data_IF_592080258568
#
_entry.id   IF_592080258568
#
_cell.length_a   1.000
_cell.length_b   1.000
_cell.length_c   1.000
_cell.angle_alpha   90.00
_cell.angle_beta   90.00
_cell.angle_gamma   90.00
#
_symmetry.space_group_name_H-M   'P 1'
#
loop_
_entity.id
_entity.type
_entity.pdbx_description
1 polymer ?
#
# COMPACT_ATOMS: atom_id res chain seq x y z
N UNK A 1 -3.78 -6.33 -22.62
CA UNK A 1 -2.35 -6.05 -21.32
C UNK A 1 -3.19 -6.23 -20.31
N UNK A 2 -2.08 -6.86 -19.40
CA UNK A 2 -2.36 -6.79 -17.62
C UNK A 2 -1.74 -6.01 -17.21
N UNK A 3 -2.30 -4.80 -15.84
CA UNK A 3 -1.01 -4.23 -15.36
C UNK A 3 -1.36 -4.64 -13.80
N UNK A 4 -0.74 -4.32 -13.59
CA UNK A 4 -0.41 -4.37 -11.94
C UNK A 4 -0.22 -2.83 -11.16
N UNK A 5 -0.82 -2.60 -9.56
CA UNK A 5 -0.18 -1.48 -9.24
C UNK A 5 -0.38 -1.61 -7.83
N UNK A 6 0.31 -0.98 -7.15
CA UNK A 6 0.37 -1.09 -5.67
C UNK A 6 -0.83 0.14 -5.66
N UNK A 7 -2.17 -0.05 -4.37
CA UNK A 7 -2.95 0.61 -3.64
C UNK A 7 -3.39 0.75 -2.55
N UNK A 8 -3.19 2.05 -2.64
CA UNK A 8 -3.87 2.14 -0.66
C UNK A 8 -4.90 3.08 -0.61
N UNK A 9 -5.79 2.26 0.54
CA UNK A 9 -7.38 2.58 0.57
C UNK A 9 -7.22 4.08 1.56
N UNK A 10 -8.16 5.06 1.07
CA UNK A 10 -8.04 6.22 1.81
C UNK A 10 -9.44 6.16 2.25
N UNK A 11 -9.55 6.31 3.40
CA UNK A 11 -10.76 6.72 4.58
C UNK A 11 -10.44 7.85 5.72
N UNK A 12 -9.81 8.54 5.01
CA UNK A 12 -8.85 9.45 6.31
C UNK A 12 -11.03 10.67 6.49
N UNK A 13 -10.94 10.94 7.85
CA UNK A 13 -11.62 11.88 8.71
C UNK A 13 -11.95 13.26 8.22
N UNK A 14 -12.78 13.59 7.26
CA UNK A 14 -13.56 14.92 6.86
C UNK A 14 -12.86 15.97 7.23
N UNK A 15 -12.40 16.04 8.89
CA UNK A 15 -11.77 17.17 9.43
C UNK A 15 -10.27 17.33 9.59
N UNK A 16 -9.41 16.47 8.82
CA UNK A 16 -8.22 16.49 8.24
C UNK A 16 -7.77 17.80 8.27
N UNK A 17 -6.94 18.56 8.55
CA UNK A 17 -6.38 19.90 8.82
C UNK A 17 -4.78 20.00 8.86
N UNK A 18 -4.10 19.16 9.27
CA UNK A 18 -2.60 19.13 9.39
C UNK A 18 -1.61 19.94 8.41
N UNK A 19 -2.23 19.20 6.92
CA UNK A 19 -1.78 19.62 5.53
C UNK A 19 -2.74 19.73 4.22
N UNK A 20 -2.61 19.99 3.18
CA UNK A 20 -3.28 19.57 2.43
C UNK A 20 -3.62 18.37 1.71
N UNK A 21 -4.23 17.79 1.18
CA UNK A 21 -5.09 16.69 1.13
C UNK A 21 -5.46 16.80 -0.45
N UNK A 22 -5.79 15.54 -1.19
CA UNK A 22 -6.48 15.28 -2.75
C UNK A 22 -8.02 15.29 -1.92
N UNK A 23 -9.32 15.91 -2.77
CA UNK A 23 -10.41 15.47 -2.41
C UNK A 23 -10.04 14.14 -3.06
N UNK A 24 -11.10 13.22 -1.85
CA UNK A 24 -11.33 11.71 -2.55
C UNK A 24 -12.64 10.96 -1.92
N UNK A 25 -13.46 9.72 -2.75
CA UNK A 25 -14.24 9.05 -2.27
C UNK A 25 -14.00 8.28 -0.55
N UNK A 26 -14.66 7.82 0.20
CA UNK A 26 -14.11 7.50 1.24
C UNK A 26 -14.17 5.59 0.31
N UNK A 27 -13.06 4.76 1.18
CA UNK A 27 -12.83 3.59 1.04
C UNK A 27 -12.59 3.10 -0.53
N UNK A 28 -12.23 4.16 -1.45
CA UNK A 28 -11.41 4.49 -2.50
C UNK A 28 -10.01 4.07 -2.75
N UNK A 29 -9.45 3.55 -3.97
CA UNK A 29 -8.02 3.20 -3.96
C UNK A 29 -7.31 4.67 -4.65
N UNK A 30 -5.87 5.37 -3.86
CA UNK A 30 -5.05 5.54 -4.37
C UNK A 30 -3.85 5.07 -4.63
N UNK A 31 -3.63 4.94 -6.33
CA UNK A 31 -2.43 4.31 -6.53
C UNK A 31 -1.18 5.16 -6.18
N UNK A 32 -0.33 4.10 -6.04
CA UNK A 32 1.16 4.43 -5.39
C UNK A 32 1.93 4.74 -6.68
N UNK A 33 2.74 5.84 -6.81
CA UNK A 33 3.78 5.60 -8.24
C UNK A 33 4.34 7.11 -8.06
N UNK A 34 5.50 6.96 -9.04
CA UNK A 34 6.15 8.21 -9.19
C UNK A 34 5.56 9.31 -9.77
N UNK A 35 4.17 9.08 -10.39
CA UNK A 35 3.39 10.19 -11.25
C UNK A 35 2.40 10.52 -10.84
N UNK A 36 2.52 11.04 -8.73
CA UNK A 36 1.79 11.33 -7.91
C UNK A 36 1.86 13.04 -7.80
N UNK A 37 0.47 13.68 -7.86
CA UNK A 37 1.04 15.26 -7.47
C UNK A 37 0.88 15.03 -5.78
N UNK A 38 1.96 16.16 -5.52
CA UNK A 38 1.94 16.31 -3.74
C UNK A 38 0.80 15.99 -3.02
N UNK A 39 -0.18 16.68 -3.42
CA UNK A 39 -1.14 16.92 -2.70
C UNK A 39 -1.83 15.69 -2.76
N UNK A 40 -1.30 14.10 -3.08
CA UNK A 40 -1.80 12.99 -3.69
C UNK A 40 -0.35 12.35 -2.28
N UNK A 41 0.57 12.50 -2.72
CA UNK A 41 1.48 12.48 -2.04
C UNK A 41 1.08 12.55 -0.24
N UNK A 42 0.83 14.11 -0.06
CA UNK A 42 0.45 14.32 1.40
C UNK A 42 -1.10 13.35 2.05
N UNK A 43 -1.72 12.85 1.09
CA UNK A 43 -2.63 12.31 1.52
C UNK A 43 -2.49 10.68 1.79
N UNK A 44 -1.52 9.94 0.79
CA UNK A 44 -0.76 8.77 1.01
C UNK A 44 -0.21 9.28 2.79
N UNK A 45 0.38 9.98 3.13
CA UNK A 45 1.02 9.97 4.11
C UNK A 45 0.12 9.91 4.87
N UNK A 46 -0.83 11.11 5.40
CA UNK A 46 -1.90 11.07 6.71
C UNK A 46 -2.37 10.10 6.45
N UNK A 47 -3.01 8.66 5.20
CA UNK A 47 -3.53 8.05 5.53
C UNK A 47 -3.09 6.40 6.30
N UNK A 48 -1.46 6.60 5.63
CA UNK A 48 -0.68 5.81 6.62
C UNK A 48 -0.29 6.01 7.70
N UNK A 49 -0.68 7.65 8.08
CA UNK A 49 -0.28 7.65 9.50
C UNK A 49 -1.47 6.96 10.31
N UNK A 50 -2.80 7.75 9.20
CA UNK A 50 -3.94 7.61 10.19
C UNK A 50 -4.41 6.24 11.10
N UNK A 51 -3.99 5.14 9.80
CA UNK A 51 -4.71 3.91 9.54
C UNK A 51 -3.90 3.22 10.87
N UNK A 52 -2.64 4.07 11.40
CA UNK A 52 -1.56 3.31 12.66
C UNK A 52 -1.89 4.56 13.89
N UNK A 53 -2.72 5.36 13.79
CA UNK A 53 -2.75 6.22 14.52
C UNK A 53 -3.74 5.60 16.02
N UNK A 54 -4.04 4.79 16.20
CA UNK A 54 -4.38 3.30 17.41
C UNK A 54 -3.01 3.04 17.86
N UNK A 55 -2.90 3.76 19.26
CA UNK A 55 -1.38 3.43 20.15
C UNK A 55 -2.44 1.81 20.47
N UNK A 56 -0.92 0.99 20.44
CA UNK A 56 -1.01 -0.36 21.07
C UNK A 56 -1.46 0.24 22.84
N UNK A 57 -2.41 -1.11 23.12
CA UNK A 57 -3.22 -0.80 24.28
C UNK A 57 -1.80 -0.51 25.82
N UNK A 58 -1.06 -1.08 25.50
CA UNK A 58 -0.05 -1.20 26.04
C UNK A 58 1.19 0.35 25.92
N UNK A 59 0.91 1.22 24.75
CA UNK A 59 1.81 2.74 25.06
C UNK A 59 1.57 3.52 26.49
N UNK A 60 1.94 3.34 27.44
CA UNK A 60 1.88 4.26 28.26
C UNK A 60 2.35 5.61 28.45
N UNK A 61 3.00 5.76 27.21
CA UNK A 61 3.44 6.95 27.33
C UNK A 61 2.37 8.68 26.51
N UNK A 62 2.47 9.54 27.33
CA UNK A 62 2.11 10.55 27.07
C UNK A 62 2.05 11.00 25.51
N UNK A 63 0.95 11.27 24.81
CA UNK A 63 1.40 11.80 23.44
C UNK A 63 1.88 13.06 23.58
N UNK A 64 2.44 13.51 22.25
CA UNK A 64 3.65 14.36 22.21
C UNK A 64 2.20 15.60 21.95
N UNK A 65 2.33 16.94 22.56
CA UNK A 65 1.43 18.26 22.91
C UNK A 65 1.43 18.73 21.40
N UNK A 66 1.95 18.50 20.57
CA UNK A 66 1.49 19.53 18.76
C UNK A 66 1.46 18.39 18.30
N UNK A 67 0.54 19.40 17.53
CA UNK A 67 -0.85 18.11 16.71
C UNK A 67 0.25 17.20 15.56
N UNK A 68 0.73 17.48 15.16
CA UNK A 68 1.98 16.96 14.38
C UNK A 68 2.56 15.62 14.77
N UNK A 69 3.50 15.94 15.84
CA UNK A 69 3.83 15.31 16.78
C UNK A 69 3.03 13.70 17.05
N UNK A 70 1.58 14.43 17.57
CA UNK A 70 0.37 13.36 17.91
C UNK A 70 0.13 12.30 17.19
N UNK A 71 -0.24 13.31 15.67
CA UNK A 71 -0.55 11.86 14.57
C UNK A 71 0.31 11.00 13.83
N UNK A 72 1.59 11.26 14.02
CA UNK A 72 2.65 11.04 13.30
C UNK A 72 3.28 9.82 14.56
N UNK A 73 2.94 9.88 16.12
CA UNK A 73 3.77 9.06 16.67
C UNK A 73 3.90 7.88 16.82
N UNK A 74 2.77 6.99 16.13
CA UNK A 74 2.08 5.65 16.13
C UNK A 74 3.65 5.23 14.95
N UNK A 75 3.75 6.18 13.88
CA UNK A 75 4.55 5.99 12.32
C UNK A 75 5.71 5.65 12.65
N UNK A 76 6.01 7.02 13.93
CA UNK A 76 7.69 6.78 14.17
C UNK A 76 8.17 5.74 15.25
N UNK A 77 7.18 5.31 16.18
CA UNK A 77 7.45 4.18 16.92
C UNK A 77 7.12 3.02 17.18
N UNK A 78 6.56 2.81 16.16
CA UNK A 78 5.65 1.29 15.93
C UNK A 78 6.84 0.44 15.07
N UNK A 79 7.00 -0.86 15.42
CA UNK A 79 7.97 -1.89 14.60
C UNK A 79 7.23 -2.17 13.57
N UNK A 80 5.53 -2.73 13.51
CA UNK A 80 4.63 -2.85 12.89
C UNK A 80 3.79 -1.93 12.37
N UNK A 81 3.98 -1.69 10.93
CA UNK A 81 2.60 -0.39 10.72
C UNK A 81 2.37 -1.18 9.51
N UNK A 82 1.00 -0.08 9.62
CA UNK A 82 -0.37 -1.24 8.35
C UNK A 82 -0.27 -0.11 7.17
N UNK A 83 -0.59 -0.23 5.96
CA UNK A 83 -0.78 0.55 4.93
C UNK A 83 -1.83 -0.58 4.06
N UNK A 84 -3.33 -0.18 4.66
CA UNK A 84 -4.35 -0.49 4.08
C UNK A 84 -4.38 -0.71 2.78
N UNK A 85 -4.88 -1.33 2.00
CA UNK A 85 -4.90 -1.56 0.49
C UNK A 85 -4.06 -3.12 -0.02
N UNK A 86 -3.53 -3.48 -1.08
CA UNK A 86 -2.69 -4.04 -1.92
C UNK A 86 -1.95 -3.92 -3.25
N UNK A 87 -2.42 -4.95 -4.01
CA UNK A 87 -2.09 -4.62 -5.06
C UNK A 87 -3.47 -5.05 -6.52
N UNK A 88 -3.48 -4.06 -6.59
CA UNK A 88 -4.58 -3.69 -7.81
C UNK A 88 -4.18 -4.48 -9.31
N UNK A 89 -5.00 -5.42 -9.73
CA UNK A 89 -4.49 -6.45 -11.04
C UNK A 89 -5.54 -5.95 -12.21
N UNK A 90 -5.58 -5.31 -13.27
CA UNK A 90 -6.35 -4.99 -14.17
C UNK A 90 -5.80 -5.74 -15.65
N UNK A 91 -6.93 -6.37 -16.09
CA UNK A 91 -6.18 -7.40 -17.85
C UNK A 91 -7.49 -6.43 -18.79
N UNK A 92 -6.70 -5.77 -19.61
CA UNK A 92 -7.49 -4.81 -20.14
C UNK A 92 -8.14 -5.49 -21.73
N UNK A 93 -7.68 -6.73 -21.42
CA UNK A 93 -8.54 -7.92 -23.07
C UNK A 93 -9.74 -7.82 -22.42
N UNK A 94 -9.74 -8.43 -21.21
CA UNK A 94 -10.70 -9.42 -20.29
C UNK A 94 -11.87 -7.81 -20.03
N UNK A 95 -11.18 -7.11 -19.23
CA UNK A 95 -11.82 -5.95 -18.38
C UNK A 95 -11.98 -6.23 -17.20
N UNK A 96 -11.47 -7.33 -16.68
CA UNK A 96 -11.30 -7.69 -15.24
C UNK A 96 -10.45 -7.05 -14.37
N UNK A 97 -10.93 -6.86 -13.32
CA UNK A 97 -9.94 -6.25 -12.42
C UNK A 97 -9.96 -7.52 -11.23
N UNK A 98 -8.63 -7.60 -10.43
CA UNK A 98 -8.84 -8.32 -9.23
C UNK A 98 -8.23 -6.93 -8.10
N UNK A 99 -8.85 -7.03 -6.84
CA UNK A 99 -8.70 -5.31 -5.83
C UNK A 99 -8.25 -6.41 -4.56
N UNK A 100 -8.02 -5.94 -3.60
CA UNK A 100 -7.48 -6.34 -2.58
C UNK A 100 -8.42 -6.55 -1.57
N UNK A 101 -8.71 -7.09 -1.15
CA UNK A 101 -9.56 -7.51 0.16
C UNK A 101 -9.29 -6.79 1.42
N UNK A 102 -9.96 -6.29 2.64
CA UNK A 102 -10.35 -5.57 3.60
C UNK A 102 -9.27 -5.82 4.56
N UNK A 103 -8.69 -6.78 4.41
CA UNK A 103 -7.70 -7.30 5.51
C UNK A 103 -6.19 -7.08 5.21
N UNK A 104 -6.07 -7.21 3.30
CA UNK A 104 -4.91 -7.12 2.70
C UNK A 104 -4.18 -5.55 2.93
N UNK A 105 -3.12 -5.87 3.29
CA UNK A 105 -2.36 -4.39 3.73
C UNK A 105 -1.11 -4.26 2.56
N UNK A 106 -0.71 -3.12 2.17
CA UNK A 106 0.41 -3.03 0.91
C UNK A 106 1.64 -3.49 1.73
N UNK A 107 2.04 -3.01 3.19
CA UNK A 107 2.86 -3.37 3.65
C UNK A 107 3.74 -4.89 3.40
N UNK A 108 2.25 -5.99 2.66
CA UNK A 108 2.28 -7.25 2.58
C UNK A 108 2.70 -7.76 1.08
N UNK A 109 2.62 -6.53 0.35
CA UNK A 109 2.76 -6.99 -1.43
C UNK A 109 3.81 -7.82 -1.59
N UNK A 110 5.02 -7.92 -0.67
CA UNK A 110 6.13 -9.27 -1.03
C UNK A 110 5.21 -10.69 -0.75
N UNK A 111 4.57 -10.62 -0.39
CA UNK A 111 4.05 -12.24 -0.07
C UNK A 111 3.77 -12.69 -1.33
N UNK A 112 3.26 -11.70 -2.51
CA UNK A 112 2.86 -12.23 -3.79
C UNK A 112 3.94 -13.22 -4.13
N UNK A 113 5.23 -13.30 -3.95
CA UNK A 113 6.15 -13.95 -4.66
C UNK A 113 6.34 -15.98 -3.81
N UNK A 114 5.45 -15.61 -2.76
CA UNK A 114 5.02 -16.99 -1.79
C UNK A 114 4.14 -17.80 -3.46
N UNK A 115 3.51 -17.28 -4.29
CA UNK A 115 2.67 -17.92 -5.43
C UNK A 115 3.87 -18.71 -6.26
N UNK A 116 5.45 -17.93 -6.18
CA UNK A 116 6.70 -18.95 -7.14
C UNK A 116 7.67 -19.85 -6.43
N UNK A 117 7.90 -18.91 -4.97
CA UNK A 117 8.59 -19.55 -4.06
C UNK A 117 8.75 -20.45 -2.63
N UNK A 118 7.03 -20.35 -2.82
CA UNK A 118 6.32 -20.97 -1.47
C UNK A 118 5.04 -22.27 -1.86
N UNK A 119 3.86 -21.99 -1.60
CA UNK A 119 3.40 -23.23 -1.66
C UNK A 119 2.42 -23.25 -2.94
N UNK A 120 2.53 -22.20 -4.01
CA UNK A 120 1.85 -21.63 -5.03
C UNK A 120 0.34 -21.25 -4.85
N UNK A 121 0.03 -20.63 -3.61
CA UNK A 121 -0.88 -20.15 -3.25
C UNK A 121 -1.14 -18.73 -2.42
N UNK A 122 -1.78 -18.29 -2.51
CA UNK A 122 -1.94 -16.72 -1.42
C UNK A 122 -3.48 -16.36 -1.92
N UNK A 123 -3.68 -15.54 -0.50
CA UNK A 123 -4.78 -15.18 -0.42
C UNK A 123 -4.73 -13.62 0.22
N UNK A 124 -5.65 -12.49 -0.30
CA UNK A 124 -5.24 -11.00 -0.32
C UNK A 124 -6.31 -10.63 0.49
N UNK A 125 -7.06 -10.87 2.19
CA UNK A 125 -7.81 -10.51 2.33
C UNK A 125 -9.31 -11.11 2.40
N UNK A 126 -10.51 -10.31 2.50
CA UNK A 126 -11.94 -10.80 2.17
C UNK A 126 -12.46 -9.73 1.81
N UNK A 127 -13.78 -9.95 1.38
CA UNK A 127 -14.82 -9.19 1.01
C UNK A 127 -14.19 -8.32 -0.01
N UNK A 128 -13.93 -8.39 -1.02
CA UNK A 128 -13.86 -9.69 -1.75
C UNK A 128 -12.83 -10.09 -1.11
N UNK A 129 -12.77 -11.84 -1.75
CA UNK A 129 -11.84 -12.56 -1.38
C UNK A 129 -10.87 -13.04 -2.11
N UNK A 130 -9.79 -11.94 -2.53
CA UNK A 130 -8.83 -12.08 -4.05
C UNK A 130 -7.77 -13.45 -3.90
N UNK A 131 -7.46 -14.40 -4.59
CA UNK A 131 -6.42 -15.52 -4.56
C UNK A 131 -5.51 -15.35 -5.87
N UNK A 132 -4.46 -15.82 -5.40
CA UNK A 132 -3.36 -15.94 -6.27
C UNK A 132 -2.99 -17.56 -6.49
N UNK A 133 -3.22 -18.45 -7.30
CA UNK A 133 -2.88 -19.48 -7.44
C UNK A 133 -1.85 -19.92 -8.87
N UNK A 134 -0.30 -20.70 -8.38
CA UNK A 134 0.23 -21.14 -9.14
C UNK A 134 -0.20 -22.78 -9.95
N UNK A 135 -0.48 -22.87 -11.27
CA UNK A 135 -1.18 -23.81 -12.08
C UNK A 135 -0.10 -24.54 -13.35
N UNK A 136 1.13 -24.96 -12.86
CA UNK A 136 2.42 -25.19 -13.86
C UNK A 136 2.98 -23.62 -13.91
N UNK A 137 2.82 -23.18 -15.15
CA UNK A 137 3.74 -22.14 -15.84
C UNK A 137 2.61 -21.00 -15.72
N UNK A 138 1.76 -21.18 -15.29
CA UNK A 138 0.38 -20.18 -15.53
C UNK A 138 0.36 -19.78 -13.95
N UNK A 139 -0.28 -18.42 -13.57
CA UNK A 139 -0.82 -18.30 -12.30
C UNK A 139 -2.52 -17.50 -12.50
N UNK A 140 -3.36 -18.08 -11.82
CA UNK A 140 -5.01 -17.82 -12.14
C UNK A 140 -5.38 -16.88 -10.72
N UNK A 141 -5.63 -15.69 -11.58
CA UNK A 141 -5.67 -14.64 -9.70
C UNK A 141 -7.20 -14.88 -10.08
N UNK A 142 -7.73 -14.84 -9.05
CA UNK A 142 -9.14 -14.93 -8.76
C UNK A 142 -9.78 -14.14 -7.94
N UNK A 143 -10.75 -13.08 -8.67
CA UNK A 143 -11.46 -12.09 -8.21
C UNK A 143 -12.02 -12.29 -6.67
N UNK A 144 -12.83 -13.18 -6.39
CA UNK A 144 -13.57 -13.75 -5.22
C UNK A 144 -13.40 -15.64 -4.92
N UNK A 145 -12.81 -16.29 -4.14
CA UNK A 145 -12.78 -17.14 -4.18
C UNK A 145 -13.81 -17.94 -3.49
N UNK A 146 -14.68 -17.21 -3.15
CA UNK A 146 -16.09 -17.27 -2.20
C UNK A 146 -17.62 -17.51 -3.43
N UNK A 147 -17.10 -17.09 -4.44
CA UNK A 147 -18.18 -17.09 -5.16
C UNK A 147 -17.90 -17.82 -6.39
N UNK A 148 -18.82 -18.70 -6.83
CA UNK A 148 -19.15 -19.44 -7.24
C UNK A 148 -18.91 -19.09 -9.11
N UNK A 149 -18.05 -19.15 -9.88
CA UNK A 149 -17.80 -18.97 -11.40
C UNK A 149 -17.30 -17.20 -11.16
N UNK A 150 -16.16 -17.10 -10.10
CA UNK A 150 -16.07 -15.56 -10.18
C UNK A 150 -15.04 -15.35 -11.54
N UNK A 151 -15.34 -14.37 -11.75
CA UNK A 151 -13.97 -14.10 -12.57
C UNK A 151 -12.52 -14.12 -12.63
N UNK A 152 -11.65 -14.27 -13.20
CA UNK A 152 -10.19 -14.99 -13.20
C UNK A 152 -9.27 -13.94 -14.51
N UNK A 153 -8.32 -13.56 -13.67
CA UNK A 153 -7.24 -13.34 -14.65
C UNK A 153 -6.15 -14.53 -14.84
N UNK A 154 -5.58 -14.86 -15.81
CA UNK A 154 -4.56 -16.14 -16.01
C UNK A 154 -3.90 -15.47 -17.04
N UNK A 155 -2.05 -15.47 -16.13
CA UNK A 155 -1.12 -14.78 -16.76
C UNK A 155 -0.12 -15.95 -16.25
N UNK A 156 1.05 -16.27 -17.61
CA UNK A 156 2.31 -16.65 -17.51
C UNK A 156 2.96 -15.81 -15.79
N UNK A 157 3.67 -17.25 -15.54
CA UNK A 157 4.50 -16.72 -13.90
C UNK A 157 5.40 -15.88 -14.25
N UNK A 158 6.34 -15.99 -15.36
CA UNK A 158 6.80 -15.06 -15.82
C UNK A 158 6.35 -13.63 -15.92
N UNK A 159 5.57 -13.21 -16.68
CA UNK A 159 4.59 -12.22 -16.72
C UNK A 159 4.51 -11.36 -15.25
N UNK A 160 3.64 -12.29 -14.15
CA UNK A 160 3.40 -11.97 -13.02
C UNK A 160 4.96 -11.35 -12.53
N UNK A 161 5.86 -12.32 -12.35
CA UNK A 161 7.41 -11.65 -11.49
C UNK A 161 7.95 -10.35 -12.04
N UNK A 162 7.34 -10.33 -13.39
CA UNK A 162 8.10 -8.82 -14.15
C UNK A 162 6.69 -7.71 -13.87
N UNK A 163 5.73 -7.85 -13.71
CA UNK A 163 4.47 -6.65 -12.97
C UNK A 163 4.74 -6.72 -11.47
N UNK A 164 5.17 -7.71 -10.67
CA UNK A 164 5.91 -6.89 -8.95
C UNK A 164 7.34 -6.55 -9.20
N UNK A 165 7.92 -6.89 -10.47
CA UNK A 165 9.44 -5.84 -10.28
C UNK A 165 9.02 -4.50 -10.33
N UNK A 166 7.88 -4.39 -11.32
CA UNK A 166 7.26 -2.62 -11.40
C UNK A 166 6.41 -1.89 -10.77
N UNK A 167 5.81 -2.97 -9.70
CA UNK A 167 5.41 -2.84 -8.32
C UNK A 167 6.34 -2.18 -7.15
N UNK A 168 8.16 -2.94 -7.01
CA UNK A 168 8.72 -2.39 -6.46
C UNK A 168 8.97 -1.20 -6.99
N UNK A 169 9.31 -0.86 -8.31
CA UNK A 169 9.63 0.40 -8.83
C UNK A 169 8.60 1.20 -8.58
N UNK A 170 7.27 1.28 -8.41
CA UNK A 170 6.30 2.57 -8.52
C UNK A 170 6.32 2.74 -6.83
N UNK A 171 6.24 1.79 -6.24
CA UNK A 171 6.69 2.49 -4.27
C UNK A 171 7.79 2.82 -4.29
N UNK A 172 8.94 2.17 -5.06
CA UNK A 172 10.13 3.14 -4.62
C UNK A 172 10.17 4.50 -5.24
N UNK A 173 9.71 4.64 -6.36
CA UNK A 173 9.22 6.16 -6.96
C UNK A 173 8.28 7.04 -5.81
N UNK A 174 7.37 6.38 -5.65
CA UNK A 174 6.36 7.07 -4.48
C UNK A 174 6.87 7.50 -3.46
N UNK A 175 7.60 6.78 -2.79
CA UNK A 175 8.78 7.15 -1.85
C UNK A 175 9.77 8.04 -2.07
N UNK A 176 10.34 8.47 -3.04
CA UNK A 176 11.22 9.45 -3.42
C UNK A 176 10.63 10.70 -3.25
N UNK A 177 9.13 10.37 -3.62
CA UNK A 177 8.23 11.84 -3.75
C UNK A 177 7.95 12.13 -2.29
N UNK A 178 7.20 11.31 -1.68
CA UNK A 178 7.15 11.18 -0.03
C UNK A 178 8.52 11.89 0.66
N UNK A 179 9.78 11.34 0.19
CA UNK A 179 11.22 12.37 0.91
C UNK A 179 10.89 13.28 0.47
N UNK A 180 10.36 13.78 -0.39
CA UNK A 180 10.53 15.22 -1.24
C UNK A 180 9.57 15.90 -0.58
N UNK A 181 8.55 15.58 -0.09
CA UNK A 181 7.36 15.88 0.63
C UNK A 181 7.63 16.69 1.69
N UNK A 182 7.82 15.34 2.92
CA UNK A 182 8.34 15.77 3.97
C UNK A 182 9.51 16.73 4.48
N UNK A 183 10.58 16.67 3.70
CA UNK A 183 11.55 17.38 3.50
C UNK A 183 10.91 18.85 3.35
N UNK A 184 10.02 19.13 2.65
CA UNK A 184 9.45 20.56 2.32
C UNK A 184 8.48 20.98 4.01
N UNK A 185 7.52 19.97 4.00
CA UNK A 185 6.20 20.22 4.98
C UNK A 185 6.71 19.83 6.53
N UNK A 186 8.25 19.28 6.61
CA UNK A 186 8.44 18.74 8.13
C UNK A 186 9.58 18.46 7.88
N UNK A 187 10.10 19.44 7.69
CA UNK A 187 11.91 19.41 7.53
C UNK A 187 12.77 18.88 9.04
N UNK A 188 12.14 19.05 10.09
CA UNK A 188 13.01 18.51 11.63
C UNK A 188 12.61 16.95 11.61
N UNK A 189 11.10 16.37 11.26
CA UNK A 189 11.34 14.71 11.19
C UNK A 189 11.23 14.23 9.57
N UNK A 190 11.64 14.47 8.64
CA UNK A 190 11.45 14.31 7.30
C UNK A 190 12.49 12.80 7.23
N UNK A 191 13.32 12.47 7.43
CA UNK A 191 14.19 11.11 7.43
C UNK A 191 13.63 10.21 8.58
N UNK A 192 13.15 10.34 9.23
CA UNK A 192 12.65 9.59 10.34
C UNK A 192 11.00 9.27 9.59
N UNK A 193 10.48 10.32 9.14
CA UNK A 193 8.87 9.52 8.29
C UNK A 193 9.54 9.33 7.61
N UNK A 194 10.17 9.24 6.16
CA UNK A 194 10.97 8.76 5.37
C UNK A 194 11.27 7.25 5.57
N UNK A 195 11.96 7.33 6.80
CA UNK A 195 12.26 5.73 7.58
C UNK A 195 11.33 4.79 7.75
N UNK A 196 10.37 5.64 8.30
CA UNK A 196 9.03 4.98 8.71
C UNK A 196 8.21 4.24 7.55
N UNK A 197 8.22 5.26 6.23
CA UNK A 197 7.20 4.85 5.19
C UNK A 197 7.99 3.79 4.49
N UNK A 198 9.53 3.59 4.28
CA UNK A 198 10.21 3.02 3.69
C UNK A 198 9.75 1.43 4.24
N UNK A 199 10.05 1.45 5.62
CA UNK A 199 9.99 0.01 6.67
C UNK A 199 8.29 -0.04 6.23
N UNK A 200 7.44 0.65 6.09
CA UNK A 200 6.26 0.25 6.03
C UNK A 200 5.72 -0.52 4.66
N UNK A 201 6.71 0.14 3.77
CA UNK A 201 6.35 -0.19 2.18
C UNK A 201 7.02 -1.84 1.65
N UNK A 202 8.19 -1.64 3.19
CA UNK A 202 9.25 -2.73 2.77
C UNK A 202 9.93 -2.96 1.58
N UNK A 203 10.40 -1.13 1.03
CA UNK A 203 11.30 -0.98 -0.03
C UNK A 203 12.66 -0.36 0.72
N UNK A 204 13.28 -0.25 0.34
CA UNK A 204 14.79 0.15 0.30
C UNK A 204 14.51 1.65 0.48
N UNK A 205 14.88 2.71 1.48
CA UNK A 205 15.45 3.78 1.97
C UNK A 205 16.16 4.32 0.77
N UNK A 206 15.85 6.01 0.24
CA UNK A 206 16.69 6.55 -0.63
C UNK A 206 17.96 6.62 0.06
N UNK A 207 19.52 6.93 -0.07
CA UNK A 207 20.45 7.46 0.04
C UNK A 207 19.76 9.29 0.54
N UNK A 208 19.89 9.45 1.64
CA UNK A 208 20.00 11.12 2.34
C UNK A 208 21.02 11.19 1.70
N UNK A 209 21.06 12.41 0.98
CA UNK A 209 22.65 13.45 1.00
C UNK A 209 23.41 13.90 2.02
#
# INVERSE_FOLDING_TARGET
MITMQPVLEIHLPDDFALWPVTDFEPYTFLRLGGGMEMTEVGTAVAQIAFTNAVAPEDDTSPPPSDPYGAFLHTLLTSEHLIAAGGLRVHDADTGVTVLPGCCDGLEEWREWHRVFDGAGFVGFGHDPSPTAERRGDTVRLTVDAWQEDSPAIDLPVTELRHLLTDVERDLTAFLALATSWTAHHMPAQAATVTAALARCLDVRAPEMP
#
